data_IF_390566444069
#
_entry.id   IF_390566444069
#
_cell.length_a   1.000
_cell.length_b   1.000
_cell.length_c   1.000
_cell.angle_alpha   90.00
_cell.angle_beta   90.00
_cell.angle_gamma   90.00
#
_symmetry.space_group_name_H-M   'P 1'
#
loop_
_entity.id
_entity.type
_entity.pdbx_description
1 polymer ?
#
# COMPACT_ATOMS: atom_id res chain seq x y z
N UNK A 1 38.28 -1.18 79.19
CA UNK A 1 38.65 0.24 78.46
C UNK A 1 39.08 -0.59 77.32
N UNK A 2 40.07 -1.83 77.07
CA UNK A 2 40.72 -2.22 75.83
C UNK A 2 40.11 -3.39 75.14
N UNK A 3 38.92 -3.99 75.78
CA UNK A 3 38.35 -4.71 75.02
C UNK A 3 37.31 -4.38 74.18
N UNK A 4 36.25 -3.36 74.46
CA UNK A 4 35.25 -2.76 73.48
C UNK A 4 36.04 -2.19 72.68
N UNK A 5 37.19 -1.20 73.03
CA UNK A 5 37.68 -0.78 71.51
C UNK A 5 38.00 -2.08 70.56
N UNK A 6 38.36 -2.96 71.35
CA UNK A 6 38.71 -4.23 70.11
C UNK A 6 37.37 -4.39 69.22
N UNK A 7 36.62 -4.68 70.33
CA UNK A 7 35.29 -4.96 69.41
C UNK A 7 34.74 -4.20 68.67
N UNK A 8 34.77 -2.97 68.67
CA UNK A 8 34.67 -1.84 67.97
C UNK A 8 35.86 -1.96 66.48
N UNK A 9 37.09 -1.81 66.76
CA UNK A 9 37.82 -1.89 65.86
C UNK A 9 37.65 -3.71 64.53
N UNK A 10 37.10 -4.27 65.16
CA UNK A 10 36.61 -5.89 64.69
C UNK A 10 35.81 -5.38 63.66
N UNK A 11 34.77 -4.87 64.40
CA UNK A 11 33.36 -4.93 63.63
C UNK A 11 33.34 -4.31 62.45
N UNK A 12 34.39 -3.07 62.35
CA UNK A 12 34.61 -2.44 61.16
C UNK A 12 35.04 -2.64 60.83
N UNK A 13 36.47 -3.58 60.58
CA UNK A 13 37.16 -4.06 59.81
C UNK A 13 36.68 -5.38 58.98
N UNK A 14 35.83 -5.97 59.61
CA UNK A 14 34.40 -6.86 59.18
C UNK A 14 33.53 -6.25 58.07
N UNK A 15 32.61 -4.65 58.65
CA UNK A 15 32.35 -4.39 57.79
C UNK A 15 33.11 -3.64 56.35
N UNK A 16 33.92 -3.22 56.31
CA UNK A 16 35.09 -2.80 54.95
C UNK A 16 35.19 -3.61 54.48
N UNK A 17 35.12 -4.86 54.89
CA UNK A 17 35.73 -6.16 54.17
C UNK A 17 33.91 -6.82 53.69
N UNK A 18 33.06 -6.26 53.84
CA UNK A 18 32.07 -7.18 53.58
C UNK A 18 30.87 -6.24 52.78
N UNK A 19 30.93 -4.83 53.04
CA UNK A 19 30.43 -4.11 52.18
C UNK A 19 31.01 -3.46 51.18
N UNK A 20 32.27 -3.09 50.66
CA UNK A 20 32.38 -3.54 49.54
C UNK A 20 32.04 -4.53 48.13
N UNK A 21 31.92 -6.01 48.97
CA UNK A 21 31.93 -6.95 48.01
C UNK A 21 30.26 -7.00 47.65
N UNK A 22 29.47 -6.25 47.98
CA UNK A 22 28.07 -5.88 48.22
C UNK A 22 27.82 -4.68 47.23
N UNK A 23 28.48 -3.82 47.52
CA UNK A 23 27.99 -2.05 47.17
C UNK A 23 28.80 -1.93 46.10
N UNK A 24 30.32 -2.60 45.88
CA UNK A 24 30.69 -3.01 44.63
C UNK A 24 31.35 -4.09 44.04
N UNK A 25 30.39 -4.81 43.46
CA UNK A 25 30.47 -5.95 42.43
C UNK A 25 31.54 -5.53 41.54
N UNK A 26 31.71 -6.22 40.92
CA UNK A 26 33.06 -6.35 39.73
C UNK A 26 32.12 -6.20 38.97
N UNK A 27 31.33 -5.01 38.69
CA UNK A 27 30.28 -5.05 37.76
C UNK A 27 30.76 -4.48 36.07
N UNK A 28 32.20 -4.15 35.89
CA UNK A 28 32.97 -4.65 34.77
C UNK A 28 32.91 -6.06 33.95
N UNK A 29 32.73 -7.09 35.11
CA UNK A 29 32.99 -8.32 35.18
C UNK A 29 31.59 -8.54 34.64
N UNK A 30 30.42 -8.28 35.13
CA UNK A 30 28.97 -8.33 34.95
C UNK A 30 28.52 -7.80 33.77
N UNK A 31 28.92 -6.57 33.42
CA UNK A 31 28.72 -5.88 32.12
C UNK A 31 29.59 -6.64 30.82
N UNK A 32 30.38 -7.62 31.08
CA UNK A 32 31.06 -8.15 30.12
C UNK A 32 30.54 -9.05 29.49
N UNK A 33 29.03 -10.08 30.66
CA UNK A 33 28.96 -10.95 30.48
C UNK A 33 27.46 -10.62 29.80
N UNK A 34 26.75 -9.49 29.79
CA UNK A 34 25.58 -8.55 29.27
C UNK A 34 25.61 -8.82 27.77
N UNK A 35 26.54 -9.10 26.73
CA UNK A 35 26.33 -9.23 25.75
C UNK A 35 26.46 -11.07 25.19
N UNK A 36 26.92 -11.85 26.02
CA UNK A 36 26.78 -13.44 25.86
C UNK A 36 25.27 -13.39 25.90
N UNK A 37 24.44 -12.62 26.80
CA UNK A 37 22.57 -12.84 26.75
C UNK A 37 21.92 -12.27 25.74
N UNK A 38 22.31 -10.96 26.20
CA UNK A 38 21.44 -9.89 24.82
C UNK A 38 22.09 -10.67 23.46
N UNK A 39 22.97 -10.59 23.03
CA UNK A 39 23.24 -11.06 21.61
C UNK A 39 22.00 -12.13 20.79
N UNK A 40 22.37 -13.56 21.92
CA UNK A 40 21.16 -14.67 20.96
C UNK A 40 19.62 -14.25 21.28
N UNK A 41 19.38 -13.21 22.10
CA UNK A 41 18.30 -13.10 22.51
C UNK A 41 17.89 -11.87 21.39
N UNK A 42 18.51 -10.65 20.89
CA UNK A 42 18.19 -10.05 19.73
C UNK A 42 18.22 -11.07 18.64
N UNK A 43 19.24 -11.68 18.30
CA UNK A 43 19.31 -12.55 16.89
C UNK A 43 18.02 -13.57 17.55
N UNK A 44 17.44 -14.10 17.70
CA UNK A 44 16.25 -14.78 18.11
C UNK A 44 15.03 -14.02 17.86
N UNK A 45 15.19 -12.73 18.56
CA UNK A 45 14.33 -11.93 18.22
C UNK A 45 14.42 -11.32 16.72
N UNK A 46 14.95 -11.06 15.98
CA UNK A 46 15.14 -11.10 14.95
C UNK A 46 14.79 -12.12 13.57
N UNK A 47 15.74 -13.18 13.85
CA UNK A 47 14.81 -13.86 13.30
C UNK A 47 13.20 -14.80 13.24
N UNK A 48 12.87 -14.54 14.75
CA UNK A 48 11.37 -14.67 14.77
C UNK A 48 10.60 -13.90 14.01
N UNK A 49 11.14 -12.20 14.30
CA UNK A 49 10.03 -11.30 13.13
C UNK A 49 10.30 -11.22 11.63
N UNK A 50 11.75 -11.43 11.68
CA UNK A 50 12.21 -11.30 10.08
C UNK A 50 11.13 -12.54 9.53
N UNK A 51 11.83 -13.85 10.47
CA UNK A 51 10.93 -14.94 9.57
C UNK A 51 9.58 -15.00 9.22
N UNK A 52 8.50 -14.35 10.47
CA UNK A 52 7.18 -14.17 10.41
C UNK A 52 7.02 -13.51 9.13
N UNK A 53 7.61 -12.08 8.61
CA UNK A 53 7.64 -11.37 7.73
C UNK A 53 7.73 -11.72 6.44
N UNK A 54 8.95 -12.49 6.43
CA UNK A 54 9.15 -12.83 5.61
C UNK A 54 8.42 -13.93 4.85
N UNK A 55 7.27 -15.06 5.95
CA UNK A 55 6.86 -16.16 5.71
C UNK A 55 5.30 -15.34 5.43
N UNK A 56 4.92 -14.19 5.75
CA UNK A 56 3.75 -13.52 5.49
C UNK A 56 4.12 -12.95 3.82
N UNK A 57 5.32 -12.65 3.15
CA UNK A 57 5.69 -11.71 2.70
C UNK A 57 5.74 -12.84 0.88
N UNK A 58 6.25 -14.14 1.45
CA UNK A 58 6.09 -14.90 0.29
C UNK A 58 4.55 -15.61 0.34
N UNK A 59 4.02 -15.77 1.62
CA UNK A 59 2.57 -16.80 1.51
C UNK A 59 1.35 -15.68 0.81
N UNK A 60 1.52 -14.84 1.40
CA UNK A 60 0.21 -13.29 1.12
C UNK A 60 0.65 -13.07 -0.14
N UNK A 61 0.87 -13.55 -1.10
CA UNK A 61 0.79 -12.54 -2.60
C UNK A 61 0.26 -12.21 -2.63
N UNK A 62 -0.36 -10.30 -2.92
CA UNK A 62 -0.94 -9.31 -2.85
C UNK A 62 -1.71 -10.00 -3.88
N UNK A 63 -3.01 -8.91 -3.97
CA UNK A 63 -4.13 -9.14 -5.12
C UNK A 63 -3.40 -8.35 -6.39
N UNK A 64 -3.06 -9.67 -7.45
CA UNK A 64 -2.85 -8.62 -8.66
C UNK A 64 -3.52 -7.86 -9.00
N UNK A 65 -3.69 -6.84 -8.75
CA UNK A 65 -4.41 -5.84 -10.00
C UNK A 65 -4.23 -6.16 -11.26
N UNK A 66 -5.21 -6.86 -11.75
CA UNK A 66 -5.09 -6.80 -13.53
C UNK A 66 -6.26 -6.12 -14.26
N UNK A 67 -5.25 -4.91 -14.83
CA UNK A 67 -6.08 -3.51 -15.57
C UNK A 67 -6.95 -4.34 -16.64
N UNK A 68 -8.38 -4.29 -16.28
CA UNK A 68 -9.19 -4.82 -17.04
C UNK A 68 -8.87 -3.82 -18.26
N UNK A 69 -9.16 -4.11 -19.19
CA UNK A 69 -9.54 -3.01 -19.88
C UNK A 69 -11.12 -2.63 -20.32
N UNK A 70 -10.98 -1.45 -19.90
CA UNK A 70 -12.80 -0.96 -19.44
C UNK A 70 -13.48 -0.98 -20.90
N UNK A 71 -14.12 -2.20 -20.68
CA UNK A 71 -15.48 -2.36 -22.07
C UNK A 71 -16.15 -0.98 -22.50
N UNK A 72 -16.44 -1.07 -23.52
CA UNK A 72 -17.83 -0.42 -23.82
C UNK A 72 -18.97 -0.35 -23.75
N UNK A 73 -20.01 0.56 -22.91
CA UNK A 73 -20.95 0.79 -22.55
C UNK A 73 -21.87 1.39 -23.50
N UNK A 74 -22.84 0.48 -23.42
CA UNK A 74 -24.31 0.42 -24.70
C UNK A 74 -24.68 2.21 -24.00
N UNK A 75 -24.95 2.90 -25.37
CA UNK A 75 -25.45 4.04 -25.02
C UNK A 75 -26.60 4.56 -24.54
N UNK A 76 -27.05 4.93 -23.16
CA UNK A 76 -28.58 5.32 -23.11
C UNK A 76 -29.42 5.41 -23.98
N UNK A 77 -30.77 5.08 -24.08
CA UNK A 77 -31.59 5.92 -24.76
C UNK A 77 -32.34 6.85 -24.52
N UNK A 78 -32.36 8.11 -25.35
CA UNK A 78 -33.06 8.96 -24.84
C UNK A 78 -34.87 8.96 -24.67
N UNK A 79 -35.76 10.10 -24.53
CA UNK A 79 -36.89 10.13 -24.54
C UNK A 79 -37.48 9.65 -26.06
N UNK A 80 -36.85 10.05 -26.93
CA UNK A 80 -37.41 10.16 -28.52
C UNK A 80 -36.99 8.62 -29.25
N UNK A 81 -36.35 7.46 -28.49
CA UNK A 81 -35.91 6.05 -28.23
C UNK A 81 -34.31 6.11 -29.44
N UNK A 82 -33.92 7.47 -29.25
CA UNK A 82 -32.23 7.08 -30.42
C UNK A 82 -31.41 7.26 -28.98
N UNK A 83 -30.07 6.33 -29.36
CA UNK A 83 -29.12 6.54 -28.65
C UNK A 83 -28.42 8.52 -27.87
N UNK A 84 -28.37 8.36 -26.51
CA UNK A 84 -27.67 9.68 -25.93
C UNK A 84 -26.29 9.42 -26.11
N UNK A 85 -25.77 10.24 -26.60
CA UNK A 85 -24.16 10.29 -26.53
C UNK A 85 -23.83 11.83 -25.74
N UNK A 86 -22.87 11.42 -24.39
CA UNK A 86 -22.96 12.40 -23.55
C UNK A 86 -21.26 13.26 -24.14
N UNK A 87 -21.52 14.62 -23.91
CA UNK A 87 -20.27 15.15 -24.78
C UNK A 87 -19.10 14.65 -23.71
N UNK A 88 -17.88 15.37 -24.68
CA UNK A 88 -16.60 14.60 -23.75
C UNK A 88 -16.20 13.49 -23.71
N UNK A 89 -17.10 12.36 -24.59
CA UNK A 89 -16.92 10.86 -23.84
C UNK A 89 -16.76 10.72 -25.44
N UNK A 90 -15.86 9.71 -25.99
CA UNK A 90 -15.34 9.07 -27.49
C UNK A 90 -17.10 7.64 -27.61
N UNK A 91 -17.44 7.95 -28.73
CA UNK A 91 -18.89 6.90 -29.11
C UNK A 91 -18.70 6.57 -30.19
N UNK A 92 -19.44 5.46 -30.53
CA UNK A 92 -19.64 4.64 -31.82
C UNK A 92 -21.08 4.63 -32.32
N UNK A 93 -21.62 5.72 -33.00
CA UNK A 93 -22.96 5.95 -33.60
C UNK A 93 -23.69 4.13 -34.21
N UNK A 94 -22.41 3.33 -34.65
CA UNK A 94 -22.57 2.29 -36.10
C UNK A 94 -23.26 1.31 -34.93
N UNK A 95 -21.99 1.50 -33.40
CA UNK A 95 -22.69 0.10 -32.17
C UNK A 95 -23.54 0.40 -31.07
N UNK A 96 -23.96 1.77 -31.00
CA UNK A 96 -24.89 2.56 -30.46
C UNK A 96 -23.71 2.42 -28.62
N UNK A 97 -22.41 2.91 -28.93
CA UNK A 97 -22.06 2.49 -27.37
C UNK A 97 -21.10 3.45 -27.53
N UNK A 98 -20.66 3.97 -26.24
CA UNK A 98 -19.90 4.64 -25.36
C UNK A 98 -18.62 4.33 -25.21
N UNK A 99 -17.60 4.35 -25.66
CA UNK A 99 -15.96 3.88 -25.44
C UNK A 99 -15.40 4.69 -24.17
N UNK A 100 -14.61 3.94 -23.32
CA UNK A 100 -14.01 4.17 -22.18
C UNK A 100 -12.76 5.76 -22.50
N UNK A 101 -12.72 7.01 -21.99
CA UNK A 101 -11.75 8.02 -22.08
C UNK A 101 -10.73 7.68 -22.99
N UNK A 102 -10.21 8.53 -23.90
CA UNK A 102 -9.08 8.28 -24.37
C UNK A 102 -8.62 7.14 -25.45
N UNK A 103 -10.29 6.29 -25.48
CA UNK A 103 -10.52 5.69 -26.62
C UNK A 103 -10.33 6.48 -28.03
N UNK A 104 -9.26 5.83 -28.92
CA UNK A 104 -9.72 6.57 -30.38
C UNK A 104 -10.40 5.41 -31.75
N UNK A 105 -10.40 4.76 -31.52
CA UNK A 105 -11.26 3.18 -32.25
C UNK A 105 -12.44 2.54 -31.42
N UNK A 106 -12.75 2.15 -32.80
CA UNK A 106 -13.93 0.99 -31.78
C UNK A 106 -13.22 -0.40 -31.72
N UNK A 107 -13.91 -1.47 -31.54
CA UNK A 107 -13.54 -2.91 -31.43
C UNK A 107 -13.82 -3.14 -32.62
N UNK A 108 -13.96 -2.94 -33.46
CA UNK A 108 -14.11 -3.15 -35.13
C UNK A 108 -13.12 -2.23 -35.60
N UNK A 109 -12.15 -1.00 -35.05
CA UNK A 109 -11.31 -0.54 -35.58
C UNK A 109 -11.57 1.04 -36.29
N UNK A 110 -13.19 1.11 -35.91
CA UNK A 110 -13.75 2.28 -37.18
C UNK A 110 -13.09 3.70 -35.72
N UNK A 111 -12.73 5.09 -36.59
CA UNK A 111 -12.57 6.28 -35.86
C UNK A 111 -13.51 6.26 -34.76
N UNK A 112 -13.41 6.77 -33.47
CA UNK A 112 -14.25 6.93 -32.62
C UNK A 112 -15.00 8.28 -32.86
N UNK A 113 -16.16 9.15 -32.60
CA UNK A 113 -16.39 10.51 -32.77
C UNK A 113 -16.59 10.88 -31.23
N UNK A 114 -16.25 12.54 -30.47
CA UNK A 114 -16.47 12.95 -29.58
C UNK A 114 -17.00 14.22 -29.57
N UNK A 115 -17.74 14.64 -29.04
CA UNK A 115 -18.73 15.86 -28.96
C UNK A 115 -17.91 16.67 -28.20
N UNK A 116 -17.56 17.96 -28.25
CA UNK A 116 -17.12 19.15 -27.57
C UNK A 116 -17.57 19.29 -26.55
N UNK A 117 -17.42 19.23 -25.07
CA UNK A 117 -17.84 19.97 -23.72
C UNK A 117 -18.46 20.73 -23.82
N UNK A 118 -17.20 21.92 -24.42
CA UNK A 118 -17.55 23.39 -24.37
C UNK A 118 -18.63 24.28 -25.68
N UNK A 119 -18.28 23.71 -26.71
CA UNK A 119 -19.14 23.84 -27.94
C UNK A 119 -20.07 23.38 -28.65
N UNK A 120 -20.15 21.38 -28.08
CA UNK A 120 -20.89 20.27 -28.84
C UNK A 120 -20.54 20.19 -30.11
N UNK A 121 -19.56 20.71 -30.78
CA UNK A 121 -19.33 20.13 -32.34
C UNK A 121 -18.35 19.02 -32.04
N UNK A 122 -19.08 18.04 -32.93
CA UNK A 122 -18.41 16.86 -32.81
C UNK A 122 -17.36 16.29 -34.08
N UNK A 123 -16.55 16.02 -33.45
CA UNK A 123 -14.95 15.19 -34.29
C UNK A 123 -14.60 13.88 -34.02
N UNK A 124 -13.64 13.65 -34.64
CA UNK A 124 -13.11 12.37 -34.63
C UNK A 124 -12.44 12.58 -33.06
N UNK A 125 -12.73 11.35 -32.02
CA UNK A 125 -11.37 11.48 -31.19
C UNK A 125 -9.61 11.17 -31.23
N UNK A 126 -9.80 11.10 -32.14
CA UNK A 126 -8.20 10.99 -32.61
C UNK A 126 -7.41 12.25 -32.44
N UNK A 127 -8.72 13.90 -32.87
CA UNK A 127 -7.67 15.19 -32.62
C UNK A 127 -8.34 15.25 -30.96
N UNK A 128 -7.05 15.78 -30.65
CA UNK A 128 -7.33 16.29 -29.29
C UNK A 128 -7.77 17.33 -29.56
N UNK A 129 -7.60 18.51 -30.14
CA UNK A 129 -8.06 19.69 -30.15
C UNK A 129 -9.48 19.92 -30.74
N UNK A 130 -10.47 20.75 -30.54
CA UNK A 130 -11.20 21.18 -30.90
C UNK A 130 -11.58 22.31 -32.49
N UNK A 131 -11.56 21.85 -33.96
CA UNK A 131 -11.43 23.16 -34.84
C UNK A 131 -12.09 24.27 -34.48
N UNK A 132 -13.36 23.81 -33.88
CA UNK A 132 -14.54 25.00 -33.98
C UNK A 132 -13.95 25.89 -32.27
N UNK A 133 -13.50 25.56 -31.09
CA UNK A 133 -13.59 26.60 -30.46
C UNK A 133 -12.16 26.47 -29.80
N UNK A 134 -11.40 25.74 -29.84
CA UNK A 134 -9.67 25.57 -29.62
C UNK A 134 -9.59 24.91 -28.74
N UNK A 135 -10.52 24.68 -27.87
CA UNK A 135 -10.06 23.38 -26.62
C UNK A 135 -9.63 22.46 -26.85
N UNK A 136 -8.56 22.19 -26.16
CA UNK A 136 -7.69 20.92 -26.22
C UNK A 136 -8.44 19.56 -24.77
N UNK A 137 -8.67 18.73 -25.50
CA UNK A 137 -9.46 17.83 -24.79
C UNK A 137 -8.18 16.55 -24.78
N UNK A 138 -7.20 16.86 -23.58
CA UNK A 138 -6.76 15.28 -23.17
C UNK A 138 -7.39 14.54 -22.23
N UNK A 139 -8.13 13.61 -23.14
CA UNK A 139 -8.64 12.21 -22.35
C UNK A 139 -7.66 11.42 -21.80
N UNK A 140 -7.42 11.54 -19.70
CA UNK A 140 -6.48 10.52 -19.78
C UNK A 140 -7.68 9.43 -19.19
N UNK A 141 -7.15 7.90 -19.86
CA UNK A 141 -7.76 6.87 -19.27
C UNK A 141 -7.78 6.33 -17.58
N UNK A 142 -8.38 6.16 -16.94
CA UNK A 142 -8.82 6.48 -15.75
C UNK A 142 -8.12 4.54 -15.70
N UNK A 143 -7.14 4.11 -14.65
CA UNK A 143 -7.49 2.95 -14.62
C UNK A 143 -8.52 1.91 -14.21
N UNK A 144 -9.62 1.51 -14.74
CA UNK A 144 -9.72 0.56 -13.85
C UNK A 144 -9.24 -0.73 -13.70
N UNK A 145 -9.16 -0.61 -12.01
CA UNK A 145 -8.65 -0.99 -10.85
C UNK A 145 -9.98 -2.54 -10.82
N UNK A 146 -9.84 -3.85 -11.95
CA UNK A 146 -10.53 -4.87 -11.31
C UNK A 146 -10.48 -5.17 -10.15
N UNK A 147 -10.83 -5.21 -8.79
CA UNK A 147 -10.93 -5.47 -7.48
C UNK A 147 -11.44 -7.39 -7.42
N UNK A 148 -9.92 -7.93 -7.73
CA UNK A 148 -10.58 -9.44 -7.87
C UNK A 148 -11.73 -9.82 -6.70
N UNK A 149 -12.52 -10.43 -7.29
CA UNK A 149 -13.90 -10.82 -6.50
C UNK A 149 -13.78 -11.79 -5.49
N UNK A 150 -12.85 -12.29 -5.36
CA UNK A 150 -12.54 -13.04 -4.30
C UNK A 150 -12.25 -12.79 -2.71
N UNK A 151 -12.86 -13.17 -1.56
CA UNK A 151 -12.80 -12.45 -0.23
C UNK A 151 -10.51 -13.19 0.05
N UNK A 152 -9.89 -11.59 0.65
CA UNK A 152 -8.58 -11.62 0.99
C UNK A 152 -8.35 -13.25 1.25
N UNK A 153 -7.63 -14.17 0.94
CA UNK A 153 -7.30 -15.76 1.23
C UNK A 153 -7.09 -15.62 3.13
N UNK A 154 -7.47 -15.81 3.72
CA UNK A 154 -7.59 -15.56 5.13
C UNK A 154 -8.55 -14.59 6.44
N UNK A 155 -9.18 -14.08 5.30
CA UNK A 155 -10.35 -13.35 5.76
C UNK A 155 -11.44 -14.13 7.21
N UNK A 156 -11.56 -13.75 8.26
CA UNK A 156 -12.99 -14.13 9.23
C UNK A 156 -14.14 -14.35 8.71
N UNK A 157 -14.16 -14.81 7.23
CA UNK A 157 -15.70 -15.19 6.95
C UNK A 157 -16.30 -16.52 6.47
N UNK A 158 -15.36 -17.44 7.69
CA UNK A 158 -15.45 -18.60 7.80
C UNK A 158 -16.13 -18.84 9.11
N UNK A 159 -17.44 -18.61 9.60
CA UNK A 159 -18.00 -18.44 11.32
C UNK A 159 -19.22 -18.96 10.73
#
# INVERSE_FOLDING_TARGET
MSEIAAAIAEFFAWISTFIPAIVTPDWAALIGLLPLFIAPLVLLWLFSTGGIWTLVGITKRGAKLKIGAPLPTPAPLGADGRPHFPAGRPYATSESAIYPNGSTRSLRGEPLLIACPSCLAVRIAERSTCDACGLELRARTPIALERPAAPPPGGAARA
#
